data_IF_305870878185
#
_entry.id   IF_305870878185
#
_cell.length_a   1.000
_cell.length_b   1.000
_cell.length_c   1.000
_cell.angle_alpha   90.00
_cell.angle_beta   90.00
_cell.angle_gamma   90.00
#
_symmetry.space_group_name_H-M   'P 1'
#
loop_
_entity.id
_entity.type
_entity.pdbx_description
1 polymer ?
#
# COMPACT_ATOMS: atom_id res chain seq x y z
N UNK A 1 -2.34 -5.68 12.39
CA UNK A 1 -3.29 -6.64 12.30
C UNK A 1 -3.23 -7.32 10.45
N UNK A 2 -2.83 -6.66 9.73
CA UNK A 2 -3.32 -6.65 7.92
C UNK A 2 -2.11 -8.20 7.52
N UNK A 3 -2.26 -8.86 7.66
CA UNK A 3 -2.42 -10.14 7.05
C UNK A 3 -2.75 -10.34 6.23
N UNK A 4 -2.98 -11.96 5.39
CA UNK A 4 -3.53 -11.91 4.73
C UNK A 4 -5.07 -12.07 4.55
N UNK A 5 -5.65 -11.82 5.85
CA UNK A 5 -7.21 -11.21 6.21
C UNK A 5 -7.32 -10.15 5.58
N UNK A 6 -6.33 -9.20 5.46
CA UNK A 6 -7.18 -7.67 5.13
C UNK A 6 -6.94 -7.77 3.60
N UNK A 7 -6.00 -8.20 2.73
CA UNK A 7 -5.89 -8.88 1.78
C UNK A 7 -7.26 -9.93 0.84
N UNK A 8 -7.54 -10.73 1.25
CA UNK A 8 -8.91 -11.33 1.35
C UNK A 8 -9.96 -10.55 1.22
N UNK A 9 -10.02 -9.97 2.11
CA UNK A 9 -11.42 -8.89 2.62
C UNK A 9 -11.64 -7.45 1.12
N UNK A 10 -10.22 -7.27 1.03
CA UNK A 10 -10.46 -6.10 -0.14
C UNK A 10 -10.57 -6.78 -1.67
N UNK A 11 -10.10 -8.19 -1.84
CA UNK A 11 -10.81 -9.00 -2.72
C UNK A 11 -11.86 -9.63 -2.49
N UNK A 12 -12.30 -10.00 -1.59
CA UNK A 12 -13.82 -9.94 -1.27
C UNK A 12 -15.28 -9.17 -1.71
N UNK A 13 -14.41 -7.63 -1.78
CA UNK A 13 -15.57 -6.69 -1.58
C UNK A 13 -15.24 -5.83 -3.25
N UNK A 14 -14.02 -6.28 -3.92
CA UNK A 14 -13.94 -6.14 -5.42
C UNK A 14 -15.24 -7.31 -6.08
N UNK A 15 -14.86 -8.44 -5.72
CA UNK A 15 -15.57 -9.58 -6.54
C UNK A 15 -17.19 -9.09 -6.24
N UNK A 16 -17.75 -9.32 -5.01
CA UNK A 16 -19.10 -8.57 -4.86
C UNK A 16 -19.45 -7.60 -5.70
N UNK A 17 -18.60 -7.05 -6.25
CA UNK A 17 -19.06 -5.61 -7.31
C UNK A 17 -19.10 -6.59 -8.65
N UNK A 18 -18.92 -7.70 -8.80
CA UNK A 18 -18.77 -8.69 -10.00
C UNK A 18 -19.63 -10.20 -9.97
N UNK A 19 -20.36 -10.10 -8.83
CA UNK A 19 -21.21 -11.00 -8.54
C UNK A 19 -22.70 -11.14 -9.17
N UNK A 20 -22.74 -9.48 -9.64
CA UNK A 20 -24.22 -9.43 -10.00
C UNK A 20 -24.56 -11.03 -11.65
N UNK A 21 -23.70 -12.07 -11.64
CA UNK A 21 -24.30 -13.08 -12.61
C UNK A 21 -23.87 -14.58 -12.23
N UNK A 22 -23.81 -15.64 -12.92
CA UNK A 22 -23.97 -17.50 -12.47
C UNK A 22 -23.09 -17.39 -11.80
N UNK A 23 -21.67 -16.62 -11.55
CA UNK A 23 -20.26 -16.39 -10.75
C UNK A 23 -20.09 -16.42 -9.21
N UNK A 24 -20.28 -17.71 -8.46
CA UNK A 24 -20.33 -17.48 -7.13
C UNK A 24 -18.37 -17.99 -6.87
N UNK A 25 -17.72 -16.99 -6.31
CA UNK A 25 -16.46 -16.70 -5.67
C UNK A 25 -16.13 -16.81 -4.47
N UNK A 26 -15.55 -18.03 -4.16
CA UNK A 26 -15.48 -18.18 -2.48
C UNK A 26 -13.67 -18.24 -2.10
N UNK A 27 -13.01 -17.22 -0.96
CA UNK A 27 -11.90 -17.16 -1.11
C UNK A 27 -11.36 -17.74 0.74
N UNK A 28 -10.63 -18.67 0.77
CA UNK A 28 -9.79 -19.00 1.58
C UNK A 28 -8.76 -18.44 2.53
N UNK A 29 -8.83 -18.13 2.96
CA UNK A 29 -6.69 -17.83 3.34
C UNK A 29 -6.36 -19.13 3.53
N UNK A 30 -4.88 -19.87 3.69
CA UNK A 30 -4.36 -20.91 4.13
C UNK A 30 -3.38 -20.42 5.57
N UNK A 31 -2.77 -21.43 6.08
CA UNK A 31 -2.21 -20.46 7.17
C UNK A 31 -0.39 -20.55 6.27
N UNK A 32 0.16 -19.44 7.11
CA UNK A 32 1.59 -18.79 6.10
C UNK A 32 2.60 -20.21 6.74
N UNK A 33 3.12 -20.70 5.67
CA UNK A 33 4.06 -21.41 5.63
C UNK A 33 5.44 -20.52 5.84
N UNK A 34 6.74 -21.00 6.14
CA UNK A 34 7.91 -20.46 6.60
C UNK A 34 8.48 -20.21 4.86
N UNK A 35 8.04 -18.53 4.60
CA UNK A 35 8.78 -17.92 3.32
C UNK A 35 6.92 -17.03 2.67
N UNK A 36 6.02 -17.25 3.27
CA UNK A 36 4.45 -16.54 3.21
C UNK A 36 3.57 -17.03 3.02
N UNK A 37 2.62 -16.29 2.14
CA UNK A 37 1.07 -16.44 2.75
C UNK A 37 0.58 -17.09 1.42
N UNK A 38 -0.03 -18.04 1.38
CA UNK A 38 -0.98 -18.55 0.57
C UNK A 38 -2.34 -18.46 0.68
N UNK A 39 -3.00 -18.01 -0.38
CA UNK A 39 -3.95 -17.73 -0.36
C UNK A 39 -5.04 -18.51 -1.59
N UNK A 40 -5.78 -19.86 -1.50
CA UNK A 40 -6.60 -20.30 -2.64
C UNK A 40 -7.86 -19.44 -2.69
N UNK A 41 -7.90 -19.28 -3.89
CA UNK A 41 -9.25 -18.89 -4.34
C UNK A 41 -9.52 -19.76 -5.32
N UNK A 42 -11.28 -20.02 -4.84
CA UNK A 42 -11.66 -20.71 -5.62
C UNK A 42 -13.00 -20.36 -6.16
N UNK A 43 -13.35 -20.03 -7.81
CA UNK A 43 -14.05 -20.06 -8.08
C UNK A 43 -14.98 -20.70 -8.92
N UNK A 44 -16.38 -20.80 -8.50
CA UNK A 44 -17.33 -21.91 -8.64
C UNK A 44 -18.45 -20.96 -9.60
N UNK A 45 -18.61 -21.76 -10.46
CA UNK A 45 -20.10 -21.21 -11.41
C UNK A 45 -20.91 -22.53 -11.92
N UNK A 46 -21.96 -22.36 -11.98
CA UNK A 46 -23.42 -23.14 -12.84
C UNK A 46 -23.98 -22.51 -13.55
N UNK A 47 -24.04 -23.60 -14.63
CA UNK A 47 -24.16 -22.80 -15.64
C UNK A 47 -25.76 -23.65 -15.84
N UNK A 48 -26.98 -22.75 -15.81
CA UNK A 48 -28.18 -23.34 -15.83
C UNK A 48 -28.78 -23.99 -17.26
N UNK A 49 -29.03 -25.15 -17.16
CA UNK A 49 -29.29 -25.80 -18.51
C UNK A 49 -31.13 -26.00 -17.99
N UNK A 50 -31.74 -25.64 -18.83
CA UNK A 50 -33.29 -26.32 -18.60
C UNK A 50 -33.90 -27.34 -17.96
N UNK A 51 -32.87 -28.57 -18.03
CA UNK A 51 -33.40 -29.74 -18.16
C UNK A 51 -32.48 -30.94 -17.36
N UNK A 52 -31.55 -30.17 -16.99
CA UNK A 52 -30.38 -30.94 -16.40
C UNK A 52 -29.68 -30.85 -14.80
N UNK A 53 -29.56 -31.21 -13.58
CA UNK A 53 -29.04 -31.30 -12.89
C UNK A 53 -27.70 -30.00 -13.26
N UNK A 54 -27.89 -28.71 -12.81
CA UNK A 54 -26.89 -27.61 -13.28
C UNK A 54 -25.78 -28.25 -12.72
N UNK A 55 -24.41 -28.28 -13.77
CA UNK A 55 -23.19 -28.77 -13.45
C UNK A 55 -22.82 -27.76 -12.64
N UNK A 56 -22.06 -27.95 -11.58
CA UNK A 56 -21.32 -27.47 -10.89
C UNK A 56 -19.81 -27.14 -10.97
N UNK A 57 -19.51 -25.89 -12.08
CA UNK A 57 -17.92 -26.03 -12.71
C UNK A 57 -17.18 -25.30 -11.15
N UNK A 58 -15.65 -25.73 -10.97
CA UNK A 58 -15.20 -24.69 -10.34
C UNK A 58 -13.74 -24.62 -10.60
N UNK A 59 -12.98 -24.07 -10.54
CA UNK A 59 -11.29 -23.37 -10.97
C UNK A 59 -11.05 -23.35 -9.80
N UNK A 60 -9.64 -23.64 -9.35
CA UNK A 60 -9.21 -22.92 -8.16
C UNK A 60 -7.90 -22.71 -8.43
N UNK A 61 -7.55 -21.52 -8.31
CA UNK A 61 -6.55 -20.72 -8.06
C UNK A 61 -5.72 -20.33 -6.88
N UNK A 62 -4.21 -21.13 -7.33
CA UNK A 62 -3.50 -20.62 -5.76
C UNK A 62 -2.67 -19.77 -5.87
N UNK A 63 -2.71 -18.53 -5.40
CA UNK A 63 -2.05 -17.66 -5.31
C UNK A 63 -0.77 -17.68 -3.96
N UNK A 64 0.13 -17.41 -4.49
CA UNK A 64 1.38 -18.11 -3.47
C UNK A 64 1.94 -16.81 -3.13
N UNK A 65 1.86 -16.15 -2.55
CA UNK A 65 2.76 -14.88 -2.41
C UNK A 65 4.07 -15.31 -0.98
N UNK A 66 4.97 -14.84 -1.96
CA UNK A 66 6.37 -14.87 -1.15
C UNK A 66 7.04 -13.74 -1.12
N UNK A 67 7.66 -13.29 0.38
CA UNK A 67 8.69 -12.53 0.41
C UNK A 67 9.97 -12.58 -0.15
N UNK A 68 10.37 -11.76 -0.87
CA UNK A 68 11.56 -11.85 -2.13
C UNK A 68 13.01 -12.34 -0.67
N UNK A 69 14.09 -12.81 -1.38
CA UNK A 69 15.38 -12.94 -0.43
C UNK A 69 15.79 -11.50 0.22
N UNK A 70 15.59 -10.33 -0.72
CA UNK A 70 15.71 -9.17 -0.02
C UNK A 70 15.00 -8.26 0.92
N UNK A 71 14.17 -9.36 1.78
CA UNK A 71 13.34 -8.52 2.23
C UNK A 71 12.15 -7.77 2.28
N UNK A 72 12.47 -6.99 0.98
CA UNK A 72 11.76 -5.29 0.46
C UNK A 72 10.58 -5.84 -0.56
N UNK A 73 11.04 -6.85 -1.31
CA UNK A 73 9.54 -7.18 -2.09
C UNK A 73 8.88 -8.72 -2.23
N UNK A 74 7.75 -8.45 -2.29
CA UNK A 74 7.13 -9.47 -2.05
C UNK A 74 7.04 -10.34 -4.15
N UNK A 75 6.87 -11.56 -4.11
CA UNK A 75 6.96 -11.91 -5.31
C UNK A 75 5.02 -12.75 -5.66
N UNK A 76 4.48 -13.06 -6.53
CA UNK A 76 2.28 -13.75 -6.58
C UNK A 76 3.10 -14.86 -7.53
N UNK A 77 3.13 -15.87 -7.33
CA UNK A 77 3.23 -16.81 -8.10
C UNK A 77 1.70 -17.44 -7.92
N UNK A 78 1.22 -17.41 -9.28
CA UNK A 78 -0.04 -18.48 -9.03
C UNK A 78 -0.26 -19.16 -10.25
N UNK A 79 -0.68 -20.66 -9.54
CA UNK A 79 -1.34 -21.47 -10.54
C UNK A 79 -2.84 -21.84 -10.45
N UNK A 80 -3.34 -22.38 -11.64
CA UNK A 80 -4.35 -23.08 -11.72
C UNK A 80 -3.99 -24.08 -11.64
N UNK A 81 -5.08 -25.02 -10.27
CA UNK A 81 -5.38 -26.57 -10.29
C UNK A 81 -6.65 -26.85 -10.67
N UNK A 82 -6.53 -28.13 -12.09
CA UNK A 82 -7.40 -28.36 -12.52
C UNK A 82 -7.99 -27.65 -13.95
N UNK A 83 -7.18 -28.10 -14.60
CA UNK A 83 -7.54 -27.81 -16.08
C UNK A 83 -8.81 -28.70 -16.86
N UNK A 84 -9.41 -29.38 -16.05
CA UNK A 84 -10.44 -30.14 -16.28
C UNK A 84 -11.54 -29.51 -17.05
N UNK A 85 -11.78 -28.83 -17.73
CA UNK A 85 -13.23 -28.90 -18.77
C UNK A 85 -13.21 -28.41 -19.85
N UNK A 86 -13.35 -28.76 -21.06
CA UNK A 86 -13.76 -28.03 -22.14
C UNK A 86 -14.74 -27.56 -22.25
N UNK A 87 -14.48 -25.80 -22.55
CA UNK A 87 -15.53 -24.81 -22.87
C UNK A 87 -15.41 -24.77 -24.10
N UNK A 88 -16.08 -24.11 -25.13
CA UNK A 88 -15.86 -23.79 -26.43
C UNK A 88 -15.96 -21.85 -26.29
N UNK A 89 -15.89 -21.67 -24.91
CA UNK A 89 -15.93 -19.90 -24.93
C UNK A 89 -14.86 -19.52 -24.42
N UNK A 90 -14.15 -18.74 -25.52
CA UNK A 90 -12.84 -18.03 -25.03
C UNK A 90 -12.79 -17.08 -23.96
N UNK A 91 -14.39 -16.58 -24.31
CA UNK A 91 -14.33 -15.41 -23.57
C UNK A 91 -14.38 -15.66 -21.74
N UNK A 92 -14.91 -16.89 -21.25
CA UNK A 92 -15.39 -16.98 -19.74
C UNK A 92 -13.39 -17.12 -19.58
N UNK A 93 -13.07 -18.09 -19.68
CA UNK A 93 -11.72 -18.01 -19.67
C UNK A 93 -10.71 -16.82 -20.01
N UNK A 94 -10.66 -15.96 -20.99
CA UNK A 94 -10.65 -14.78 -20.31
C UNK A 94 -11.33 -13.96 -19.80
N UNK A 95 -12.38 -13.78 -18.99
CA UNK A 95 -12.57 -13.14 -17.98
C UNK A 95 -12.31 -13.58 -16.56
N UNK A 96 -11.54 -14.70 -16.48
CA UNK A 96 -11.32 -15.24 -15.15
C UNK A 96 -10.07 -15.19 -15.18
N UNK A 97 -9.33 -15.00 -16.12
CA UNK A 97 -7.74 -14.48 -16.12
C UNK A 97 -7.61 -13.23 -15.84
N UNK A 98 -8.66 -12.30 -16.31
CA UNK A 98 -8.74 -11.01 -15.92
C UNK A 98 -8.95 -10.55 -14.47
N UNK A 99 -9.29 -11.27 -14.26
CA UNK A 99 -10.17 -11.50 -12.75
C UNK A 99 -9.39 -11.40 -11.65
N UNK A 100 -8.22 -12.55 -12.03
CA UNK A 100 -7.03 -13.20 -11.85
C UNK A 100 -5.98 -12.12 -11.69
N UNK A 101 -5.71 -11.59 -12.60
CA UNK A 101 -4.67 -10.57 -12.99
C UNK A 101 -5.28 -9.00 -12.11
N UNK A 102 -6.50 -8.54 -12.11
CA UNK A 102 -6.76 -7.72 -11.08
C UNK A 102 -6.90 -7.54 -9.85
N UNK A 103 -6.96 -9.15 -9.77
CA UNK A 103 -6.52 -9.36 -7.98
C UNK A 103 -5.26 -9.48 -7.59
N UNK A 104 -4.41 -10.20 -8.23
CA UNK A 104 -2.69 -10.00 -7.97
C UNK A 104 -2.63 -8.56 -8.52
N UNK A 105 -2.99 -7.48 -9.61
CA UNK A 105 -2.23 -6.73 -9.39
C UNK A 105 -3.32 -5.41 -8.10
N UNK A 106 -4.26 -5.38 -7.78
CA UNK A 106 -4.80 -4.95 -6.29
C UNK A 106 -3.56 -5.56 -5.31
N UNK A 107 -3.75 -6.44 -4.78
CA UNK A 107 -2.41 -6.87 -4.34
C UNK A 107 -1.03 -6.29 -4.39
N UNK A 108 -0.65 -6.69 -5.31
CA UNK A 108 0.81 -5.79 -5.76
C UNK A 108 0.65 -4.06 -5.42
N UNK A 109 -0.14 -3.65 -5.85
CA UNK A 109 -0.75 -2.45 -5.01
C UNK A 109 -1.02 -2.08 -3.93
N UNK A 110 -1.35 -2.83 -3.15
CA UNK A 110 -1.70 -2.78 -1.61
C UNK A 110 -0.12 -3.11 -1.06
N UNK A 111 0.88 -3.94 -1.60
CA UNK A 111 2.13 -4.16 -1.21
C UNK A 111 3.08 -3.25 -1.66
N UNK A 112 3.05 -2.59 -2.73
CA UNK A 112 3.56 -1.51 -3.14
C UNK A 112 2.88 -0.38 -1.83
N UNK A 113 1.48 -0.24 -1.53
CA UNK A 113 1.31 0.95 -0.52
C UNK A 113 1.96 1.00 0.13
N UNK A 114 2.48 -0.60 0.86
CA UNK A 114 3.48 -0.88 2.15
C UNK A 114 5.09 -0.22 1.74
N UNK A 115 5.66 -0.02 0.64
CA UNK A 115 6.30 1.25 0.55
C UNK A 115 5.96 2.95 0.60
N UNK A 116 5.39 2.86 1.79
CA UNK A 116 4.66 4.11 2.03
C UNK A 116 6.30 4.94 2.55
N UNK A 117 6.61 6.50 2.19
CA UNK A 117 7.67 7.32 2.62
C UNK A 117 7.37 8.30 3.48
N UNK A 118 7.91 8.39 4.45
CA UNK A 118 7.80 9.83 5.07
C UNK A 118 8.74 10.38 4.61
N UNK A 119 8.34 12.08 4.33
CA UNK A 119 9.18 12.70 4.14
C UNK A 119 9.43 14.15 4.92
N UNK A 120 10.66 14.21 5.37
CA UNK A 120 10.64 15.60 6.36
C UNK A 120 12.05 16.76 5.58
N UNK A 121 11.02 18.24 5.86
CA UNK A 121 12.22 18.96 5.36
C UNK A 121 12.76 19.56 7.01
N UNK A 122 13.80 19.95 7.03
CA UNK A 122 14.27 20.64 8.44
C UNK A 122 15.14 21.57 8.11
N UNK A 123 14.88 22.49 8.94
CA UNK A 123 15.21 24.50 8.56
C UNK A 123 17.04 23.94 9.19
N UNK A 124 18.22 24.27 8.40
CA UNK A 124 19.29 24.20 8.55
C UNK A 124 20.27 25.11 8.83
N UNK A 125 19.62 26.12 8.71
CA UNK A 125 20.28 27.93 9.44
C UNK A 125 20.06 28.07 10.61
N UNK A 126 19.55 27.25 11.65
CA UNK A 126 19.70 27.76 13.40
C UNK A 126 20.87 26.79 13.49
N UNK A 127 21.59 27.66 14.39
CA UNK A 127 23.02 27.55 15.21
C UNK A 127 22.57 25.96 16.03
N UNK A 128 21.86 25.58 16.16
CA UNK A 128 21.64 24.46 17.02
C UNK A 128 22.32 22.74 16.89
N UNK A 129 22.88 21.96 18.41
CA UNK A 129 23.18 20.96 18.09
C UNK A 129 22.22 19.90 16.97
N UNK A 130 23.14 19.26 16.07
CA UNK A 130 22.47 18.34 15.40
C UNK A 130 21.38 17.48 16.43
N UNK A 131 21.92 16.87 17.63
CA UNK A 131 20.80 16.63 18.02
C UNK A 131 19.23 16.93 18.53
N UNK A 132 18.94 18.37 18.38
CA UNK A 132 18.06 18.97 18.54
C UNK A 132 17.32 19.28 17.70
N UNK A 133 18.22 19.60 15.89
CA UNK A 133 17.32 19.55 14.47
C UNK A 133 17.08 17.89 14.51
N UNK A 134 17.46 17.04 14.71
CA UNK A 134 16.83 15.94 14.83
C UNK A 134 15.49 15.46 15.80
N UNK A 135 15.72 15.83 16.79
CA UNK A 135 14.06 16.34 17.66
C UNK A 135 12.89 16.79 17.17
N UNK A 136 13.23 17.84 15.89
CA UNK A 136 12.56 18.33 15.27
C UNK A 136 11.74 17.91 14.12
N UNK A 137 12.96 17.40 13.65
CA UNK A 137 11.92 16.31 12.60
C UNK A 137 11.51 14.69 12.91
N UNK A 138 11.80 14.37 14.00
CA UNK A 138 11.08 13.67 14.78
C UNK A 138 9.59 13.96 15.53
N UNK A 139 9.23 15.31 16.04
CA UNK A 139 8.14 16.18 16.23
C UNK A 139 7.55 15.89 15.35
N UNK A 140 7.64 16.62 14.02
CA UNK A 140 7.46 17.01 12.98
C UNK A 140 6.33 15.81 11.97
N UNK A 141 7.77 14.68 12.02
CA UNK A 141 6.87 13.45 11.62
C UNK A 141 5.92 12.68 12.41
N UNK A 142 5.83 12.70 13.95
CA UNK A 142 5.09 12.14 14.79
C UNK A 142 3.72 12.74 14.35
N UNK A 143 3.60 14.27 14.75
CA UNK A 143 2.73 15.08 14.21
C UNK A 143 1.83 14.70 13.04
N UNK A 144 2.74 14.72 11.99
CA UNK A 144 2.27 14.54 10.88
C UNK A 144 1.74 13.18 10.72
N UNK A 145 2.16 12.29 11.54
CA UNK A 145 1.32 10.84 11.48
C UNK A 145 0.34 10.79 12.60
N UNK A 146 0.02 11.36 13.59
CA UNK A 146 -0.91 11.42 14.63
C UNK A 146 -2.04 12.04 13.47
N UNK A 147 -2.08 12.94 13.14
CA UNK A 147 -2.73 13.87 12.66
C UNK A 147 -3.32 13.33 10.83
N UNK A 148 -3.38 12.01 10.52
CA UNK A 148 -3.59 11.26 9.89
C UNK A 148 -3.73 10.19 9.82
N UNK A 149 -3.51 9.46 11.25
CA UNK A 149 -3.29 8.26 11.81
C UNK A 149 -4.52 6.97 11.19
N UNK A 150 -5.56 7.54 10.51
CA UNK A 150 -6.93 6.78 9.74
C UNK A 150 -6.26 7.18 8.23
N UNK A 151 -5.85 7.53 7.86
CA UNK A 151 -5.14 7.53 6.51
C UNK A 151 -4.23 6.03 5.92
N UNK A 152 -5.15 5.62 4.69
CA UNK A 152 -4.41 4.11 4.41
C UNK A 152 -3.36 3.42 3.82
N UNK A 153 -2.52 4.77 3.70
CA UNK A 153 -0.90 5.15 3.39
C UNK A 153 -0.41 5.10 4.86
N UNK A 154 -0.81 6.10 5.58
CA UNK A 154 -0.29 5.80 7.11
C UNK A 154 -0.12 4.50 8.17
N UNK A 155 -1.78 4.24 7.92
CA UNK A 155 -2.15 2.81 8.68
C UNK A 155 -0.87 1.71 8.02
N UNK A 156 -0.89 1.62 6.53
CA UNK A 156 0.01 0.63 6.23
C UNK A 156 1.59 0.38 6.90
N UNK A 157 1.76 1.66 6.33
CA UNK A 157 2.84 2.84 7.15
C UNK A 157 3.58 2.49 8.05
N UNK A 158 2.70 2.44 9.28
CA UNK A 158 3.03 2.41 11.04
C UNK A 158 2.42 0.70 11.42
N UNK A 159 1.79 -0.09 9.96
CA UNK A 159 1.90 -1.87 10.19
C UNK A 159 2.85 -2.74 11.07
N UNK A 160 2.31 -3.30 12.03
CA UNK A 160 3.47 -4.17 12.38
C UNK A 160 4.29 -5.04 11.42
N UNK A 161 4.11 -5.56 10.34
CA UNK A 161 4.82 -6.31 9.42
C UNK A 161 5.49 -5.60 9.24
N UNK A 162 5.35 -4.20 8.56
CA UNK A 162 6.18 -2.79 8.01
C UNK A 162 6.89 -2.27 8.98
N UNK A 163 7.56 -2.60 10.71
CA UNK A 163 7.73 -1.81 11.52
C UNK A 163 9.63 -1.50 11.20
N UNK A 164 9.91 -2.75 10.48
CA UNK A 164 11.15 -2.53 9.85
C UNK A 164 11.13 -2.62 8.21
N UNK A 165 9.91 -1.82 7.83
CA UNK A 165 10.03 -1.72 6.19
C UNK A 165 10.08 -0.08 6.29
N UNK A 166 9.98 0.95 7.39
CA UNK A 166 9.81 2.38 7.46
C UNK A 166 10.91 3.13 6.69
N UNK A 167 10.51 4.03 6.16
CA UNK A 167 11.22 5.32 5.46
C UNK A 167 11.58 6.26 5.54
N UNK A 168 12.10 6.61 5.82
CA UNK A 168 12.14 8.42 6.10
C UNK A 168 13.23 8.70 5.30
N UNK A 169 12.53 10.00 4.48
CA UNK A 169 13.29 11.02 3.98
C UNK A 169 14.05 11.78 4.10
N UNK A 170 15.02 12.60 4.64
CA UNK A 170 14.90 13.90 4.82
C UNK A 170 15.73 15.34 4.18
N UNK A 171 15.00 16.20 3.84
CA UNK A 171 15.52 17.23 2.88
C UNK A 171 15.82 18.16 3.66
N UNK A 172 16.73 18.92 3.73
CA UNK A 172 17.12 20.57 4.00
C UNK A 172 16.11 21.31 3.42
N UNK A 173 16.01 22.49 4.06
CA UNK A 173 15.13 24.05 3.80
C UNK A 173 16.78 25.10 4.62
N UNK A 174 17.47 25.61 3.70
CA UNK A 174 18.38 26.97 3.55
C UNK A 174 18.23 28.29 4.91
N UNK A 175 17.09 28.07 4.97
CA UNK A 175 16.32 29.33 5.85
C UNK A 175 14.62 29.15 6.10
N UNK A 176 14.43 29.96 6.93
CA UNK A 176 12.92 29.84 7.16
C UNK A 176 11.76 29.77 6.03
N UNK A 177 12.25 31.16 5.07
CA UNK A 177 11.79 31.67 3.89
C UNK A 177 12.18 30.28 3.03
N UNK A 178 12.88 29.46 2.71
CA UNK A 178 12.75 28.28 1.72
C UNK A 178 12.06 27.33 2.33
N UNK A 179 11.87 27.02 3.97
CA UNK A 179 10.98 26.25 4.62
C UNK A 179 9.50 26.19 4.35
N UNK A 180 8.96 27.83 4.04
CA UNK A 180 8.26 28.68 4.35
C UNK A 180 7.34 28.35 2.39
N UNK A 181 8.42 28.74 1.30
CA UNK A 181 8.47 28.08 0.25
C UNK A 181 7.98 26.80 0.19
N UNK A 182 8.95 25.19 0.35
CA UNK A 182 8.63 24.32 0.67
C UNK A 182 6.92 24.11 1.38
N UNK A 183 6.54 24.88 2.20
CA UNK A 183 5.34 24.61 2.56
C UNK A 183 3.91 24.84 1.58
N UNK A 184 4.14 26.05 1.03
CA UNK A 184 3.54 26.42 -0.29
C UNK A 184 3.43 25.69 -1.15
N UNK A 185 4.81 25.77 -1.83
CA UNK A 185 4.65 24.06 -3.32
C UNK A 185 3.77 22.71 -2.76
N UNK A 186 4.35 22.46 -1.40
CA UNK A 186 3.83 21.37 -0.83
C UNK A 186 1.96 21.41 -0.89
N UNK A 187 1.52 22.28 -0.43
CA UNK A 187 0.03 22.68 -0.57
C UNK A 187 -0.25 22.50 -1.92
N UNK A 188 0.19 23.24 -2.82
CA UNK A 188 0.05 23.69 -4.26
C UNK A 188 -0.22 22.05 -4.77
N UNK A 189 0.93 21.44 -4.21
CA UNK A 189 0.68 19.84 -5.08
C UNK A 189 -0.07 18.86 -4.30
N UNK A 190 -0.96 19.41 -3.26
CA UNK A 190 -2.44 18.72 -2.50
C UNK A 190 -1.86 17.84 -1.58
N UNK A 191 -0.57 18.00 -0.81
CA UNK A 191 0.28 17.39 0.07
C UNK A 191 -0.60 17.56 1.15
N UNK A 192 -1.03 16.71 1.94
CA UNK A 192 -1.08 16.87 3.97
C UNK A 192 0.02 16.93 4.07
N UNK A 193 0.72 17.68 5.38
CA UNK A 193 1.75 17.87 6.05
C UNK A 193 1.50 18.59 7.41
N UNK A 194 2.35 18.58 8.06
CA UNK A 194 2.48 19.16 9.12
C UNK A 194 3.34 20.33 9.31
N UNK A 195 3.19 21.19 9.84
CA UNK A 195 4.75 21.90 9.98
C UNK A 195 4.79 22.48 11.58
N UNK A 196 6.06 21.64 11.89
CA UNK A 196 6.27 22.25 13.02
C UNK A 196 7.01 23.21 14.01
N UNK A 197 6.75 24.38 14.74
CA UNK A 197 6.52 25.34 15.79
C UNK A 197 7.59 24.98 16.86
N UNK A 198 8.61 25.12 17.08
CA UNK A 198 9.50 25.22 18.17
C UNK A 198 8.93 26.03 19.07
N UNK A 199 8.56 25.57 20.89
CA UNK A 199 7.99 26.06 21.98
C UNK A 199 9.23 26.75 22.43
N UNK A 200 9.77 27.52 23.53
CA UNK A 200 8.39 28.56 23.67
C UNK A 200 9.26 29.47 22.66
N UNK A 201 10.28 29.83 21.89
CA UNK A 201 11.06 30.43 20.67
C UNK A 201 9.49 30.96 19.48
N UNK A 202 8.84 29.88 19.40
CA UNK A 202 7.84 30.21 17.92
C UNK A 202 8.20 30.20 16.53
N UNK A 203 9.21 29.29 16.80
CA UNK A 203 9.95 29.46 15.11
C UNK A 203 9.30 28.07 13.90
N UNK A 204 9.60 28.14 13.20
CA UNK A 204 9.21 27.21 12.36
C UNK A 204 10.66 26.02 12.11
N UNK A 205 10.73 25.24 12.88
CA UNK A 205 11.66 24.02 12.39
C UNK A 205 11.38 22.91 11.30
N UNK A 206 10.92 22.62 11.36
CA UNK A 206 10.94 21.46 10.39
C UNK A 206 8.95 21.16 9.89
N UNK A 207 8.88 20.61 8.83
CA UNK A 207 7.62 20.02 8.18
C UNK A 207 7.63 18.12 7.80
N UNK A 208 6.70 18.03 8.11
CA UNK A 208 6.63 16.50 7.40
C UNK A 208 5.83 16.15 6.72
N UNK A 209 5.51 15.35 5.83
CA UNK A 209 4.37 14.83 5.42
C UNK A 209 3.74 13.96 6.33
N UNK A 210 2.44 13.18 5.65
CA UNK A 210 2.05 12.48 6.25
C UNK A 210 2.90 11.00 5.34
N UNK A 211 2.78 9.81 5.46
CA UNK A 211 3.08 8.55 4.84
C UNK A 211 2.27 8.73 3.59
N UNK A 212 3.04 8.57 2.16
CA UNK A 212 2.51 8.53 0.70
C UNK A 212 3.44 7.36 0.19
N UNK A 213 2.96 6.42 -0.60
CA UNK A 213 3.06 6.12 -1.41
C UNK A 213 4.45 6.34 -2.08
N UNK A 214 5.64 5.39 -2.40
CA UNK A 214 6.62 5.93 -2.47
C UNK A 214 7.10 6.75 -4.02
N UNK A 215 6.03 6.35 -4.69
CA UNK A 215 5.77 7.28 -6.25
C UNK A 215 5.02 8.64 -6.14
N UNK A 216 4.17 8.55 -5.26
CA UNK A 216 3.28 9.85 -4.74
C UNK A 216 4.87 10.79 -4.51
N UNK A 217 5.29 10.24 -2.89
CA UNK A 217 5.93 11.12 -2.55
C UNK A 217 7.16 11.65 -3.17
N UNK A 218 8.03 11.13 -4.14
CA UNK A 218 8.98 11.34 -5.17
C UNK A 218 8.60 12.73 -5.82
N UNK A 219 7.07 12.83 -6.76
CA UNK A 219 6.27 13.89 -6.99
C UNK A 219 5.95 14.62 -6.13
N UNK A 220 5.70 14.46 -5.23
CA UNK A 220 5.42 15.82 -4.05
C UNK A 220 6.77 16.45 -3.76
N UNK A 221 7.45 15.61 -3.71
CA UNK A 221 9.40 16.27 -2.68
C UNK A 221 9.78 16.43 -4.56
N UNK A 222 9.42 16.55 -4.97
CA UNK A 222 10.31 17.08 -6.69
C UNK A 222 11.24 18.76 -6.44
N UNK A 223 12.49 18.50 -6.60
CA UNK A 223 12.97 19.51 -6.14
C UNK A 223 13.88 19.65 -4.98
N UNK A 224 13.12 19.41 -3.65
CA UNK A 224 13.87 19.19 -3.03
C UNK A 224 14.80 18.51 -2.62
N UNK A 225 16.10 19.16 -1.95
CA UNK A 225 17.43 18.56 -1.67
C UNK A 225 17.07 17.59 -0.36
N UNK A 226 18.40 16.98 -0.82
CA UNK A 226 18.71 15.87 0.87
C UNK A 226 19.22 16.78 1.60
N UNK A 227 18.68 16.60 3.01
CA UNK A 227 19.76 16.70 3.63
C UNK A 227 21.03 15.89 4.09
N UNK A 228 22.21 17.04 4.01
CA UNK A 228 23.25 16.25 4.03
C UNK A 228 24.09 16.14 5.25
#
# INVERSE_FOLDING_TARGET
>A
MDGPGAAVAALRANIERWDRGPLKVSIKPLPATNGGAVVPIVMRWSQPTPHQPVPEHYATITAAMRRQPDGKAWSAQYRLEHESYVYSDAEMARLCRKLVLRTVQAMARAAAAAAALDCIIVRKDLEWPLGALMAQACHASMAAVEENRHDEATTAYLHADNLLGMHKVVYEAKSETALQNAATKLRERGARFHAWVEQPEGIHTAIALKPYPRTVARVLCKGFRLLK
#
